data_IF_279609789402
#
_entry.id   IF_279609789402
#
_cell.length_a   1.000
_cell.length_b   1.000
_cell.length_c   1.000
_cell.angle_alpha   90.00
_cell.angle_beta   90.00
_cell.angle_gamma   90.00
#
_symmetry.space_group_name_H-M   'P 1'
#
loop_
_entity.id
_entity.type
_entity.pdbx_description
1 polymer ?
#
# COMPACT_ATOMS: atom_id res chain seq x y z
N UNK A 1 14.73 -15.94 -13.42
CA UNK A 1 15.10 -17.14 -12.37
C UNK A 1 14.73 -18.55 -12.75
N UNK A 2 16.10 -19.67 -12.13
CA UNK A 2 15.79 -21.07 -12.46
C UNK A 2 15.24 -21.38 -10.45
N UNK A 3 14.04 -22.33 -10.75
CA UNK A 3 13.37 -22.76 -9.55
C UNK A 3 14.61 -23.39 -8.75
N UNK A 4 15.21 -24.00 -9.55
CA UNK A 4 16.34 -24.61 -9.08
C UNK A 4 17.76 -24.12 -7.91
N UNK A 5 17.56 -22.68 -8.22
CA UNK A 5 18.46 -22.02 -7.56
C UNK A 5 17.66 -21.08 -6.64
N UNK A 6 16.41 -20.78 -6.50
CA UNK A 6 15.53 -20.22 -5.64
C UNK A 6 15.81 -21.02 -3.73
N UNK A 7 15.44 -19.98 -2.99
CA UNK A 7 15.44 -21.03 -1.58
C UNK A 7 13.99 -21.36 -1.03
N UNK A 8 13.18 -21.12 -1.96
CA UNK A 8 11.57 -20.99 -1.90
C UNK A 8 11.60 -22.87 -1.88
N UNK A 9 10.81 -22.97 -1.02
CA UNK A 9 9.97 -24.10 -1.23
C UNK A 9 8.54 -24.23 -0.64
N UNK A 10 8.25 -25.28 -1.55
CA UNK A 10 6.28 -25.66 -1.66
C UNK A 10 6.25 -26.28 -0.42
N UNK A 11 4.74 -26.05 0.48
CA UNK A 11 4.29 -26.89 1.51
C UNK A 11 3.02 -27.96 1.52
N UNK A 12 3.24 -28.87 1.75
CA UNK A 12 1.71 -29.55 1.35
C UNK A 12 0.72 -28.87 2.34
N UNK A 13 0.93 -28.49 3.24
CA UNK A 13 0.07 -27.92 4.60
C UNK A 13 0.64 -26.88 5.15
N UNK A 14 -0.53 -25.94 5.40
CA UNK A 14 -0.30 -24.63 5.92
C UNK A 14 -0.72 -24.45 7.42
N UNK A 15 -0.75 -24.04 8.32
CA UNK A 15 -0.81 -24.34 9.97
C UNK A 15 -2.50 -23.99 9.80
N UNK A 16 -3.59 -24.03 10.54
CA UNK A 16 -4.86 -24.60 10.84
C UNK A 16 -5.26 -23.07 11.11
N UNK A 17 -4.01 -22.19 10.98
CA UNK A 17 -4.83 -20.34 11.34
C UNK A 17 -5.44 -19.63 10.30
N UNK A 18 -4.47 -20.03 8.65
CA UNK A 18 -4.94 -19.45 7.81
C UNK A 18 -6.70 -19.75 7.38
N UNK A 19 -7.59 -19.24 7.43
CA UNK A 19 -8.63 -19.47 6.76
C UNK A 19 -9.52 -19.17 5.17
N UNK A 20 -8.30 -17.90 4.72
CA UNK A 20 -8.31 -17.44 3.06
C UNK A 20 -7.86 -18.92 2.68
N UNK A 21 -8.17 -19.22 1.61
CA UNK A 21 -8.25 -20.19 0.63
C UNK A 21 -6.87 -19.54 -0.46
N UNK A 22 -7.27 -18.86 -0.80
CA UNK A 22 -6.36 -17.28 -1.45
C UNK A 22 -4.50 -17.87 -0.86
N UNK A 23 -5.07 -17.15 0.51
CA UNK A 23 -3.54 -17.44 1.49
C UNK A 23 -2.83 -18.48 1.62
N UNK A 24 -3.95 -20.11 2.03
CA UNK A 24 -3.39 -20.89 2.04
C UNK A 24 -2.42 -21.80 0.43
N UNK A 25 -3.76 -21.08 -0.46
CA UNK A 25 -2.42 -21.65 -1.76
C UNK A 25 -1.65 -21.04 -1.96
N UNK A 26 -1.07 -19.73 -1.67
CA UNK A 26 0.04 -18.88 -1.99
C UNK A 26 0.57 -18.74 -0.94
N UNK A 27 0.87 -19.19 0.24
CA UNK A 27 1.64 -19.67 1.11
C UNK A 27 2.10 -21.63 0.32
N UNK A 28 1.42 -22.25 0.32
CA UNK A 28 1.68 -23.24 -0.19
C UNK A 28 2.55 -23.40 -1.36
N UNK A 29 2.34 -22.51 -2.11
CA UNK A 29 2.95 -22.41 -3.32
C UNK A 29 4.42 -21.47 -3.13
N UNK A 30 4.93 -21.33 -1.92
CA UNK A 30 5.87 -20.48 -1.63
C UNK A 30 5.53 -18.90 -2.63
N UNK A 31 4.38 -18.53 -2.92
CA UNK A 31 4.55 -16.94 -3.05
C UNK A 31 4.45 -16.17 -2.09
N UNK A 32 3.99 -16.30 -0.99
CA UNK A 32 3.99 -15.04 0.18
C UNK A 32 4.23 -16.34 1.50
N UNK A 33 4.61 -14.94 2.59
CA UNK A 33 5.00 -15.86 3.97
C UNK A 33 4.07 -14.47 4.76
N UNK A 34 3.48 -15.71 5.74
CA UNK A 34 2.85 -14.77 6.45
C UNK A 34 3.69 -14.42 7.67
N UNK A 35 3.99 -12.93 8.10
CA UNK A 35 4.25 -13.08 9.30
C UNK A 35 3.64 -12.70 10.70
N UNK A 36 2.24 -12.10 10.03
CA UNK A 36 0.83 -12.00 11.54
C UNK A 36 -0.15 -11.85 9.99
N UNK A 37 -1.52 -12.05 11.05
CA UNK A 37 -2.55 -11.37 10.57
C UNK A 37 -2.76 -10.34 9.62
N UNK A 38 -3.52 -10.72 8.65
CA UNK A 38 -3.57 -9.54 7.66
C UNK A 38 -2.20 -8.69 6.79
N UNK A 39 -0.80 -9.24 7.46
CA UNK A 39 0.89 -9.03 7.14
C UNK A 39 1.26 -10.06 6.20
N UNK A 40 1.90 -10.25 4.92
CA UNK A 40 2.13 -10.73 4.70
C UNK A 40 3.78 -10.21 3.71
N UNK A 41 4.51 -11.04 3.50
CA UNK A 41 6.12 -10.88 3.12
C UNK A 41 5.54 -11.27 1.08
N UNK A 42 6.14 -10.94 0.18
CA UNK A 42 6.19 -11.20 -1.11
C UNK A 42 7.55 -11.88 -1.28
N UNK A 43 7.57 -13.09 -1.81
CA UNK A 43 8.55 -14.53 -1.68
C UNK A 43 8.55 -13.97 -3.53
N UNK A 44 9.96 -14.40 -3.94
CA UNK A 44 10.52 -14.11 -5.08
C UNK A 44 9.17 -14.32 -6.78
N UNK A 45 8.67 -15.71 -6.02
CA UNK A 45 7.25 -15.66 -7.26
C UNK A 45 6.57 -14.82 -7.10
N UNK A 46 5.93 -14.55 -5.63
CA UNK A 46 5.09 -13.84 -5.66
C UNK A 46 5.40 -12.35 -6.09
N UNK A 47 6.25 -11.66 -5.82
CA UNK A 47 6.72 -10.37 -6.08
C UNK A 47 6.82 -10.32 -7.60
N UNK A 48 7.22 -11.12 -8.20
CA UNK A 48 7.56 -11.27 -9.98
C UNK A 48 5.97 -11.16 -10.25
N UNK A 49 5.19 -11.71 -9.65
CA UNK A 49 3.58 -12.17 -10.26
C UNK A 49 3.17 -10.83 -10.16
N UNK A 50 2.98 -10.04 -8.73
CA UNK A 50 2.78 -8.70 -8.33
C UNK A 50 3.18 -7.76 -9.02
N UNK A 51 4.51 -7.78 -9.42
CA UNK A 51 5.04 -7.20 -11.09
C UNK A 51 4.89 -7.13 -12.17
N UNK A 52 4.18 -8.06 -12.89
CA UNK A 52 3.43 -8.53 -13.48
C UNK A 52 2.10 -7.92 -13.48
N UNK A 53 1.40 -8.06 -12.38
CA UNK A 53 -0.06 -7.68 -12.75
C UNK A 53 0.16 -6.00 -12.27
N UNK A 54 1.54 -5.39 -11.75
CA UNK A 54 1.01 -4.29 -11.71
C UNK A 54 1.59 -3.15 -12.94
N UNK A 55 2.32 -4.62 -14.10
CA UNK A 55 2.66 -3.94 -14.97
C UNK A 55 1.57 -3.56 -16.17
N UNK A 56 0.52 -4.80 -15.87
CA UNK A 56 -0.38 -4.94 -16.96
C UNK A 56 -1.49 -3.27 -16.23
N UNK A 57 -1.38 -3.22 -15.51
CA UNK A 57 -2.32 -1.81 -14.65
C UNK A 57 -1.86 -0.67 -15.34
N UNK A 58 -0.07 -0.60 -15.07
CA UNK A 58 0.70 0.51 -15.37
C UNK A 58 0.11 1.04 -17.13
N UNK A 59 0.47 -0.40 -17.63
CA UNK A 59 0.10 -0.12 -19.09
C UNK A 59 -0.95 0.67 -20.06
N UNK A 60 -2.13 0.00 -18.95
CA UNK A 60 -3.81 0.37 -19.30
C UNK A 60 -3.66 2.04 -18.55
N UNK A 61 -2.95 2.54 -17.46
CA UNK A 61 -3.44 3.68 -17.14
C UNK A 61 -2.66 5.08 -17.85
N UNK A 62 -1.30 4.34 -18.27
CA UNK A 62 -0.24 5.49 -18.87
C UNK A 62 -1.16 5.27 -20.14
N UNK A 63 -1.59 4.68 -21.06
CA UNK A 63 -2.41 4.75 -22.20
C UNK A 63 -3.81 5.67 -22.24
N UNK A 64 -3.69 6.01 -20.81
CA UNK A 64 -5.18 7.38 -21.16
C UNK A 64 -4.45 8.77 -20.22
N UNK A 65 -3.38 8.29 -20.24
CA UNK A 65 -2.48 9.52 -19.81
C UNK A 65 -2.37 10.19 -18.36
N UNK A 66 -2.55 8.72 -17.79
CA UNK A 66 -2.71 8.69 -16.06
C UNK A 66 -0.74 9.02 -15.91
N UNK A 67 -0.45 9.71 -14.83
CA UNK A 67 0.60 9.61 -14.52
C UNK A 67 1.09 8.93 -13.30
N UNK A 68 2.01 7.70 -13.24
CA UNK A 68 2.25 7.40 -11.86
C UNK A 68 3.27 8.04 -10.82
N UNK A 69 2.66 8.00 -9.41
CA UNK A 69 3.42 8.92 -8.40
C UNK A 69 3.59 7.44 -7.23
N UNK A 70 4.82 7.88 -6.40
CA UNK A 70 4.45 7.03 -5.16
C UNK A 70 4.90 8.19 -3.93
N UNK A 71 3.72 8.00 -3.14
CA UNK A 71 3.95 8.76 -2.02
C UNK A 71 4.31 8.59 -0.69
N UNK A 72 4.38 9.66 0.43
CA UNK A 72 5.35 8.92 1.21
C UNK A 72 3.94 7.74 2.64
N UNK A 73 4.16 6.58 2.62
CA UNK A 73 4.17 5.82 4.22
C UNK A 73 3.69 7.12 5.33
N UNK A 74 4.36 7.56 5.70
CA UNK A 74 4.35 8.59 6.76
C UNK A 74 3.73 9.63 6.35
N UNK A 75 2.81 9.84 7.40
CA UNK A 75 2.04 11.04 6.99
C UNK A 75 1.71 12.40 8.37
N UNK A 76 1.72 13.29 7.92
CA UNK A 76 1.54 14.54 8.97
C UNK A 76 0.21 14.99 9.40
N UNK A 77 0.48 15.35 10.90
CA UNK A 77 -1.35 14.97 11.39
C UNK A 77 -2.01 16.22 10.46
N UNK A 78 -1.05 17.51 10.23
CA UNK A 78 -1.87 18.50 10.27
C UNK A 78 -2.67 18.73 9.06
N UNK A 79 -2.42 17.95 7.96
CA UNK A 79 -3.53 17.50 6.59
C UNK A 79 -4.83 16.64 7.60
N UNK A 80 -4.38 15.79 8.42
CA UNK A 80 -5.89 15.08 8.91
C UNK A 80 -6.70 15.69 9.82
N UNK A 81 -6.24 16.52 10.32
CA UNK A 81 -6.65 17.48 11.40
C UNK A 81 -7.30 18.35 10.81
N UNK A 82 -7.30 18.84 9.84
CA UNK A 82 -8.20 19.98 9.09
C UNK A 82 -9.49 19.05 8.24
N UNK A 83 -9.69 17.96 7.99
CA UNK A 83 -10.61 17.25 7.93
C UNK A 83 -11.31 16.72 9.14
N UNK A 84 -10.86 16.74 10.24
CA UNK A 84 -11.40 16.22 11.18
C UNK A 84 -11.00 14.41 12.01
N UNK A 85 -10.34 14.18 10.79
CA UNK A 85 -9.87 12.53 10.65
C UNK A 85 -8.51 12.38 11.14
N UNK A 86 -7.61 13.04 12.33
CA UNK A 86 -7.00 12.47 13.11
C UNK A 86 -7.41 12.13 14.09
N UNK A 87 -8.50 12.03 14.66
CA UNK A 87 -8.96 11.67 15.84
C UNK A 87 -9.38 10.07 15.65
N UNK A 88 -9.58 9.38 17.12
CA UNK A 88 -9.56 7.87 16.85
C UNK A 88 -11.04 7.48 16.89
N UNK A 89 -11.96 8.68 17.32
CA UNK A 89 -13.20 8.08 17.82
C UNK A 89 -13.88 8.79 16.26
N UNK A 90 -13.00 9.01 14.99
CA UNK A 90 -13.33 9.49 14.04
C UNK A 90 -13.21 8.49 12.93
N UNK A 91 -11.98 7.98 13.22
CA UNK A 91 -11.35 7.12 12.56
C UNK A 91 -10.03 6.13 13.38
N UNK A 92 -10.19 5.10 13.44
CA UNK A 92 -9.78 3.95 14.29
C UNK A 92 -8.82 3.29 13.50
N UNK A 93 -8.63 3.28 12.39
CA UNK A 93 -7.18 2.33 11.84
C UNK A 93 -6.42 2.90 11.80
N UNK A 94 -5.72 4.32 11.92
CA UNK A 94 -4.95 4.47 12.56
C UNK A 94 -3.47 3.74 13.21
N UNK A 95 -2.35 3.72 13.00
CA UNK A 95 -0.89 3.63 13.20
C UNK A 95 -0.65 4.98 13.41
N UNK A 96 -0.74 5.27 15.16
CA UNK A 96 0.08 6.80 15.23
C UNK A 96 1.89 6.36 16.18
N UNK A 97 2.76 6.86 15.75
CA UNK A 97 3.93 7.15 16.54
C UNK A 97 4.09 8.58 16.90
N UNK A 98 4.79 8.22 17.75
CA UNK A 98 5.69 9.75 18.47
C UNK A 98 7.60 9.26 17.96
N UNK A 99 7.82 11.11 17.31
CA UNK A 99 9.21 11.47 17.02
C UNK A 99 9.67 11.63 18.70
N UNK A 100 11.02 11.30 18.30
CA UNK A 100 12.23 11.39 19.32
C UNK A 100 12.45 12.97 19.41
N UNK A 101 12.67 13.61 18.56
CA UNK A 101 12.70 14.76 18.28
C UNK A 101 11.09 15.95 18.86
N UNK A 102 9.78 15.23 19.35
CA UNK A 102 8.86 15.44 19.73
C UNK A 102 7.86 15.81 18.38
N UNK A 103 6.38 15.98 18.45
CA UNK A 103 5.81 15.73 17.41
C UNK A 103 5.12 14.41 17.54
N UNK A 104 3.86 13.76 16.38
CA UNK A 104 3.54 12.64 16.46
C UNK A 104 3.68 12.38 14.99
N UNK A 105 3.22 11.08 14.25
CA UNK A 105 3.11 10.99 12.89
C UNK A 105 1.95 9.82 12.89
N UNK A 106 1.13 9.54 11.49
CA UNK A 106 1.08 8.57 11.30
C UNK A 106 1.42 7.62 10.16
N UNK A 107 1.32 6.31 10.12
CA UNK A 107 0.74 5.69 8.94
C UNK A 107 0.08 5.48 8.55
N UNK A 108 0.17 5.62 6.78
CA UNK A 108 -0.76 5.99 6.06
C UNK A 108 -2.25 5.24 5.53
N UNK A 109 -3.21 5.26 6.14
CA UNK A 109 -4.48 4.30 6.09
C UNK A 109 -5.24 4.58 4.42
N UNK A 110 -4.84 5.79 3.98
CA UNK A 110 -5.38 6.17 3.21
C UNK A 110 -4.35 7.78 2.27
N UNK A 111 -4.47 8.09 1.04
CA UNK A 111 -3.65 9.47 0.75
C UNK A 111 -4.44 10.50 0.38
N UNK A 112 -5.98 10.21 0.43
CA UNK A 112 -6.65 11.70 -0.05
C UNK A 112 -5.95 12.60 0.02
N UNK A 113 -6.28 13.03 1.45
CA UNK A 113 -5.79 14.24 1.86
C UNK A 113 -4.36 14.73 1.80
N UNK A 114 -3.46 14.10 1.82
CA UNK A 114 -1.92 14.21 1.23
C UNK A 114 -1.96 14.72 -0.07
N UNK A 115 -2.67 14.12 -1.15
CA UNK A 115 -2.79 14.04 -2.32
C UNK A 115 -3.16 15.41 -2.81
N UNK A 116 -4.23 15.69 -1.91
CA UNK A 116 -4.95 17.15 -2.08
C UNK A 116 -4.38 18.28 -1.70
N UNK A 117 -3.43 18.09 -0.40
CA UNK A 117 -2.75 19.55 -0.01
C UNK A 117 -1.89 19.24 -1.07
N UNK A 118 -0.77 17.90 -1.91
CA UNK A 118 0.15 18.11 -2.90
C UNK A 118 -0.61 19.20 -4.11
N UNK A 119 -1.60 18.55 -4.76
CA UNK A 119 -2.46 19.42 -5.90
C UNK A 119 -2.52 21.11 -5.70
N UNK A 120 -2.73 21.04 -4.43
CA UNK A 120 -3.20 23.00 -4.13
C UNK A 120 -1.66 23.64 -4.43
N UNK A 121 -0.77 22.63 -4.61
CA UNK A 121 0.73 23.45 -5.00
C UNK A 121 1.10 23.38 -6.54
N UNK A 122 0.23 22.84 -6.92
CA UNK A 122 0.75 22.21 -8.63
C UNK A 122 -0.47 22.98 -9.41
N UNK A 123 -1.93 22.70 -8.86
CA UNK A 123 -3.16 23.55 -9.88
C UNK A 123 -3.28 24.99 -9.64
N UNK A 124 -3.39 25.52 -9.75
CA UNK A 124 -3.50 26.79 -10.15
C UNK A 124 -4.35 27.50 -10.72
N UNK A 125 -4.66 26.47 -11.55
CA UNK A 125 -6.15 27.15 -12.23
C UNK A 125 -7.12 26.13 -13.23
N UNK A 126 -8.54 26.47 -13.02
CA UNK A 126 -9.64 25.55 -13.66
C UNK A 126 -8.45 24.72 -15.13
N UNK A 127 -7.73 25.46 -16.02
CA UNK A 127 -7.08 24.97 -17.25
C UNK A 127 -5.96 24.07 -17.11
N UNK A 128 -5.51 23.82 -15.87
CA UNK A 128 -4.67 22.59 -15.64
C UNK A 128 -5.37 21.63 -15.29
N UNK A 129 -6.81 21.26 -15.40
CA UNK A 129 -7.20 19.73 -15.24
C UNK A 129 -8.03 19.61 -16.84
N UNK A 130 -8.35 18.11 -16.74
CA UNK A 130 -8.12 17.71 -15.79
C UNK A 130 -6.67 17.05 -15.50
N UNK A 131 -6.65 16.62 -14.07
CA UNK A 131 -5.33 15.40 -14.34
C UNK A 131 -5.55 14.07 -13.26
N UNK A 132 -4.70 13.43 -14.23
CA UNK A 132 -5.05 11.98 -13.96
C UNK A 132 -3.89 11.60 -13.16
N UNK A 133 -3.92 10.90 -11.54
CA UNK A 133 -2.50 10.28 -10.71
C UNK A 133 -3.21 9.07 -10.54
N UNK A 134 -2.10 8.04 -10.23
CA UNK A 134 -1.84 6.65 -9.45
C UNK A 134 -0.77 6.57 -8.85
N UNK A 135 -1.39 5.22 -7.93
CA UNK A 135 0.11 4.61 -7.09
C UNK A 135 -0.50 3.36 -6.80
N UNK A 136 0.70 2.70 -6.64
CA UNK A 136 0.87 1.41 -6.08
C UNK A 136 1.80 1.86 -4.63
N UNK A 137 0.61 1.54 -3.40
CA UNK A 137 1.20 2.02 -2.17
C UNK A 137 0.95 1.07 -1.22
N UNK A 138 1.84 0.95 0.05
CA UNK A 138 1.09 0.31 0.78
C UNK A 138 0.47 1.34 1.39
N UNK A 139 -0.87 0.61 1.97
CA UNK A 139 -1.96 1.61 3.31
C UNK A 139 -1.67 0.63 4.58
N UNK A 140 -2.16 0.87 5.52
CA UNK A 140 -1.50 0.60 6.89
C UNK A 140 -2.73 0.56 8.06
N UNK A 141 -3.74 -0.30 7.96
CA UNK A 141 -4.93 -0.32 9.12
C UNK A 141 -4.78 -1.58 9.98
N UNK A 142 -5.54 -0.71 11.57
CA UNK A 142 -5.17 -1.31 12.42
C UNK A 142 -6.58 -1.57 12.27
N UNK A 143 -7.08 -2.71 11.71
CA UNK A 143 -8.32 -3.93 11.37
C UNK A 143 -8.21 -4.90 12.29
#
# INVERSE_FOLDING_TARGET
>A
MKLSQSFIKTFREVGKEETSRNAELLIRAGYIYKEMAGVYDFLPLGLITLNKIQDIIRDELDAIGCQEMQMTALQNPESWVKTDRWRDDVIDVWFKTKLNAGGELGLAPTHEEPLTNLMTKYISSYKDLPVYVYQFQTKFRNE
#
